data_IF_384964413283
#
_entry.id   IF_384964413283
#
_cell.length_a   1.000
_cell.length_b   1.000
_cell.length_c   1.000
_cell.angle_alpha   90.00
_cell.angle_beta   90.00
_cell.angle_gamma   90.00
#
_symmetry.space_group_name_H-M   'P 1'
#
loop_
_entity.id
_entity.type
_entity.pdbx_description
1 polymer ?
#
# COMPACT_ATOMS: atom_id res chain seq x y z
N UNK A 1 4.00 -17.73 28.49
CA UNK A 1 4.01 -18.43 27.55
C UNK A 1 2.70 -17.86 26.46
N UNK A 2 3.32 -17.90 25.10
CA UNK A 2 2.16 -16.52 24.49
C UNK A 2 1.33 -17.69 23.86
N UNK A 3 0.14 -17.07 24.08
CA UNK A 3 -0.78 -18.29 23.58
C UNK A 3 -0.63 -18.11 21.48
N UNK A 4 -1.01 -19.13 21.21
CA UNK A 4 -1.10 -19.25 19.70
C UNK A 4 -2.23 -18.57 19.23
N UNK A 5 -2.49 -17.56 18.65
CA UNK A 5 -3.65 -17.03 18.21
C UNK A 5 -4.04 -17.49 16.26
N UNK A 6 -5.20 -17.74 16.04
CA UNK A 6 -5.32 -17.91 14.58
C UNK A 6 -5.79 -16.58 13.91
N UNK A 7 -4.87 -16.03 13.29
CA UNK A 7 -5.46 -14.89 11.90
C UNK A 7 -5.79 -15.19 10.36
N UNK A 8 -7.01 -14.70 10.71
CA UNK A 8 -7.63 -15.03 8.94
C UNK A 8 -7.40 -13.56 8.18
N UNK A 9 -6.32 -13.63 7.48
CA UNK A 9 -6.45 -12.56 6.13
C UNK A 9 -7.41 -13.20 5.02
N UNK A 10 -7.88 -12.00 4.78
CA UNK A 10 -9.14 -12.42 3.06
C UNK A 10 -8.43 -11.02 2.24
N UNK A 11 -8.49 -11.65 1.22
CA UNK A 11 -7.81 -10.39 0.14
C UNK A 11 -8.85 -10.95 -1.51
N UNK A 12 -9.17 -9.85 -2.01
CA UNK A 12 -9.40 -10.34 -3.27
C UNK A 12 -8.25 -10.49 -4.83
N UNK A 13 -7.65 -11.92 -3.95
CA UNK A 13 -6.10 -12.42 -5.14
C UNK A 13 -4.97 -11.19 -4.62
N UNK A 14 -4.01 -12.33 -5.14
CA UNK A 14 -2.09 -11.76 -5.39
C UNK A 14 -1.70 -11.52 -6.37
N UNK A 15 -2.40 -10.14 -7.16
CA UNK A 15 -1.89 -9.94 -8.42
C UNK A 15 -0.45 -9.21 -8.62
N UNK A 16 0.07 -8.80 -7.62
CA UNK A 16 1.22 -8.02 -7.47
C UNK A 16 1.04 -6.41 -7.37
N UNK A 17 0.16 -6.12 -6.66
CA UNK A 17 -0.02 -4.81 -5.61
C UNK A 17 1.02 -4.76 -4.50
N UNK A 18 0.79 -3.47 -4.08
CA UNK A 18 1.54 -2.96 -3.00
C UNK A 18 0.78 -3.50 -1.26
N UNK A 19 -1.20 -3.70 -1.71
CA UNK A 19 -1.40 -4.22 -0.27
C UNK A 19 -1.45 -5.27 -0.13
N UNK A 20 -1.33 -6.07 -1.79
CA UNK A 20 -1.10 -8.04 -1.87
C UNK A 20 0.45 -7.89 -0.58
N UNK A 21 1.31 -7.00 -1.20
CA UNK A 21 3.29 -7.55 -0.22
C UNK A 21 2.67 -7.05 1.22
N UNK A 22 1.88 -6.46 1.29
CA UNK A 22 1.86 -5.80 2.84
C UNK A 22 1.27 -7.09 3.51
N UNK A 23 -0.17 -7.80 2.54
CA UNK A 23 -0.47 -9.31 3.49
C UNK A 23 0.36 -10.21 3.61
N UNK A 24 1.27 -10.12 2.46
CA UNK A 24 2.46 -11.04 2.38
C UNK A 24 3.84 -11.05 3.31
N UNK A 25 4.15 -9.57 3.80
CA UNK A 25 5.12 -9.50 5.07
C UNK A 25 4.37 -9.73 6.34
N UNK A 26 3.48 -9.01 6.71
CA UNK A 26 2.21 -9.20 7.31
C UNK A 26 1.89 -10.89 8.15
N UNK A 27 1.82 -11.86 7.28
CA UNK A 27 1.51 -12.97 6.94
C UNK A 27 3.12 -13.62 7.91
N UNK A 28 4.03 -13.31 7.46
CA UNK A 28 5.30 -13.83 7.54
C UNK A 28 5.71 -13.86 8.75
N UNK A 29 5.74 -12.14 9.35
CA UNK A 29 5.91 -11.90 10.88
C UNK A 29 4.93 -13.04 11.67
N UNK A 30 3.58 -12.88 11.61
CA UNK A 30 3.28 -13.36 12.58
C UNK A 30 3.40 -14.89 12.57
N UNK A 31 3.36 -15.58 11.70
CA UNK A 31 4.15 -16.50 11.51
C UNK A 31 5.26 -16.77 12.68
N UNK A 32 6.30 -15.88 12.35
CA UNK A 32 7.73 -15.98 12.72
C UNK A 32 7.32 -15.86 14.33
N UNK A 33 6.01 -15.14 14.60
CA UNK A 33 5.96 -15.62 16.14
C UNK A 33 5.40 -16.61 16.78
N UNK A 34 4.77 -17.29 16.11
CA UNK A 34 4.10 -18.76 16.38
C UNK A 34 2.96 -18.68 16.07
N UNK A 35 2.37 -17.82 15.31
CA UNK A 35 0.83 -17.90 15.31
C UNK A 35 0.63 -18.61 14.15
N UNK A 36 -0.83 -19.24 13.69
CA UNK A 36 -1.65 -19.66 12.99
C UNK A 36 -1.99 -18.49 12.05
N UNK A 37 -1.36 -18.85 10.63
CA UNK A 37 -1.99 -17.69 9.72
C UNK A 37 -2.76 -18.25 8.52
N UNK A 38 -3.86 -18.00 8.41
CA UNK A 38 -4.98 -18.61 7.30
C UNK A 38 -4.65 -17.28 5.99
N UNK A 39 -5.00 -17.06 4.93
CA UNK A 39 -4.83 -16.76 4.16
C UNK A 39 -6.16 -16.93 3.01
N UNK A 40 -6.83 -15.87 2.83
CA UNK A 40 -8.34 -16.56 1.61
C UNK A 40 -8.02 -15.24 0.71
N UNK A 41 -8.11 -15.99 -0.29
CA UNK A 41 -8.03 -15.06 -1.19
C UNK A 41 -9.50 -15.57 -2.42
N UNK A 42 -9.84 -14.18 -2.94
CA UNK A 42 -11.61 -14.47 -3.53
C UNK A 42 -11.13 -14.54 -4.92
N UNK A 43 -9.92 -15.14 -5.34
CA UNK A 43 -9.11 -15.18 -6.63
C UNK A 43 -8.38 -16.02 -6.69
N UNK A 44 -8.21 -16.63 -7.79
CA UNK A 44 -7.09 -17.50 -7.70
C UNK A 44 -5.93 -17.07 -8.59
N UNK A 45 -5.64 -15.73 -8.15
CA UNK A 45 -4.34 -15.39 -8.63
C UNK A 45 -3.02 -15.18 -7.76
N UNK A 46 -2.05 -15.68 -8.09
CA UNK A 46 -1.12 -15.49 -6.76
C UNK A 46 0.10 -15.16 -7.49
N UNK A 47 0.58 -13.83 -7.61
CA UNK A 47 1.95 -13.44 -8.17
C UNK A 47 3.20 -13.22 -6.70
N UNK A 48 2.60 -13.66 -5.68
CA UNK A 48 4.16 -13.94 -4.50
C UNK A 48 4.25 -15.35 -3.84
N UNK A 49 5.26 -15.75 -3.53
CA UNK A 49 5.74 -17.08 -3.10
C UNK A 49 5.23 -16.76 -1.69
N UNK A 50 4.40 -17.41 -1.31
CA UNK A 50 3.74 -17.67 0.12
C UNK A 50 4.47 -17.89 1.30
N UNK A 51 4.12 -17.83 2.30
CA UNK A 51 5.44 -18.00 3.46
C UNK A 51 5.15 -19.50 3.71
N UNK A 52 6.54 -19.98 4.22
CA UNK A 52 5.77 -21.78 4.71
C UNK A 52 5.40 -21.45 5.93
N UNK A 53 4.17 -22.60 5.90
CA UNK A 53 3.41 -22.73 7.35
C UNK A 53 1.89 -21.85 6.74
N UNK A 54 1.51 -21.09 5.82
CA UNK A 54 0.73 -20.36 5.72
C UNK A 54 -0.64 -21.27 5.35
N UNK A 55 -1.94 -21.42 5.95
CA UNK A 55 -2.95 -22.19 4.94
C UNK A 55 -3.82 -21.31 4.28
N UNK A 56 -3.25 -21.53 2.94
CA UNK A 56 -3.75 -21.03 1.54
C UNK A 56 -4.80 -21.77 1.23
N UNK A 57 -5.98 -21.03 0.95
CA UNK A 57 -7.25 -21.64 0.20
C UNK A 57 -8.00 -20.17 -0.78
N UNK A 58 -8.23 -20.76 -2.20
CA UNK A 58 -8.84 -20.21 -3.20
C UNK A 58 -10.59 -20.41 -2.96
N UNK A 59 -11.54 -19.11 -3.08
CA UNK A 59 -12.68 -19.26 -2.96
C UNK A 59 -13.14 -19.04 -4.36
N UNK A 60 -13.33 -20.11 -5.59
CA UNK A 60 -13.39 -19.95 -6.56
C UNK A 60 -14.82 -19.55 -6.96
N UNK A 61 -15.48 -18.36 -7.73
CA UNK A 61 -16.72 -18.38 -8.44
C UNK A 61 -17.06 -18.90 -9.06
N UNK A 62 -17.99 -20.20 -9.03
CA UNK A 62 -18.09 -20.85 -10.23
C UNK A 62 -19.61 -20.76 -10.51
N UNK A 63 -20.16 -19.51 -10.46
CA UNK A 63 -21.58 -19.42 -11.02
C UNK A 63 -21.32 -18.97 -12.36
N UNK A 64 -22.21 -19.67 -13.24
CA UNK A 64 -22.55 -19.33 -14.66
C UNK A 64 -23.81 -18.80 -15.04
N UNK A 65 -24.40 -18.35 -13.98
CA UNK A 65 -25.84 -17.73 -13.85
C UNK A 65 -26.08 -16.56 -15.02
N UNK A 66 -26.47 -16.20 -15.82
CA UNK A 66 -26.71 -14.51 -16.22
C UNK A 66 -26.95 -14.10 -15.52
N UNK A 67 -27.82 -13.86 -14.29
CA UNK A 67 -27.81 -12.75 -13.04
C UNK A 67 -26.36 -12.57 -11.92
N UNK A 68 -25.50 -13.49 -12.34
CA UNK A 68 -24.20 -13.33 -11.84
C UNK A 68 -23.98 -12.17 -10.70
N UNK A 69 -24.05 -11.15 -11.74
CA UNK A 69 -23.32 -9.92 -11.40
C UNK A 69 -24.15 -9.13 -10.74
N UNK A 70 -25.78 -9.24 -10.34
CA UNK A 70 -26.72 -8.53 -9.67
C UNK A 70 -26.63 -9.47 -8.24
N UNK A 71 -26.33 -11.15 -8.07
CA UNK A 71 -26.31 -11.55 -7.21
C UNK A 71 -24.66 -11.72 -6.58
N UNK A 72 -23.76 -11.18 -6.97
CA UNK A 72 -22.33 -10.97 -6.60
C UNK A 72 -21.95 -11.42 -5.17
N UNK A 73 -22.21 -9.92 -4.70
CA UNK A 73 -21.85 -9.99 -3.23
C UNK A 73 -22.38 -10.98 -2.42
N UNK A 74 -23.91 -11.01 -2.69
CA UNK A 74 -24.36 -11.88 -1.71
C UNK A 74 -23.79 -13.61 -2.18
N UNK A 75 -23.91 -13.94 -3.23
CA UNK A 75 -23.42 -15.44 -3.57
C UNK A 75 -21.45 -15.12 -2.62
N UNK A 76 -21.22 -14.26 -3.45
CA UNK A 76 -19.53 -14.48 -2.56
C UNK A 76 -19.52 -14.58 -1.52
N UNK A 77 -20.42 -13.88 -0.91
CA UNK A 77 -20.60 -13.88 1.01
C UNK A 77 -20.66 -15.27 1.47
N UNK A 78 -21.71 -16.00 0.49
CA UNK A 78 -22.06 -17.25 1.15
C UNK A 78 -20.89 -18.03 0.76
N UNK A 79 -20.32 -18.30 -0.32
CA UNK A 79 -18.72 -18.93 -0.58
C UNK A 79 -17.99 -18.61 0.53
N UNK A 80 -17.32 -17.16 0.82
CA UNK A 80 -16.77 -17.49 2.00
C UNK A 80 -17.20 -17.80 3.13
N UNK A 81 -18.54 -17.68 3.63
CA UNK A 81 -18.52 -18.06 4.94
C UNK A 81 -18.49 -19.82 4.98
N UNK A 82 -18.95 -20.74 4.02
CA UNK A 82 -18.84 -21.76 3.36
C UNK A 82 -17.43 -22.20 4.08
N UNK A 83 -16.02 -21.38 3.76
CA UNK A 83 -14.86 -21.46 3.44
C UNK A 83 -14.18 -21.34 4.75
N UNK A 84 -15.14 -20.08 5.20
CA UNK A 84 -14.51 -20.11 6.71
C UNK A 84 -15.29 -20.74 7.58
N UNK A 85 -16.06 -21.70 7.41
CA UNK A 85 -16.58 -22.45 8.69
C UNK A 85 -16.26 -23.83 8.59
N UNK A 86 -15.51 -24.11 6.99
CA UNK A 86 -14.56 -25.23 7.03
C UNK A 86 -13.38 -25.12 7.79
N UNK A 87 -12.04 -23.80 7.38
CA UNK A 87 -11.48 -23.45 7.80
C UNK A 87 -11.36 -23.52 9.94
N UNK A 88 -12.31 -22.75 10.36
CA UNK A 88 -12.94 -22.72 11.75
C UNK A 88 -12.59 -24.36 12.28
N UNK A 89 -13.37 -25.22 11.36
CA UNK A 89 -13.50 -26.73 11.84
C UNK A 89 -12.74 -27.17 11.85
N UNK A 90 -11.50 -27.44 11.07
CA UNK A 90 -9.98 -27.57 10.98
C UNK A 90 -9.07 -26.77 12.08
N UNK A 91 -8.80 -25.78 12.15
CA UNK A 91 -7.99 -25.02 13.24
C UNK A 91 -8.78 -24.32 13.82
N UNK A 92 -9.84 -24.40 14.22
CA UNK A 92 -10.67 -23.38 15.63
C UNK A 92 -10.72 -21.93 15.41
N UNK A 93 -11.30 -21.21 16.41
CA UNK A 93 -11.81 -20.26 16.30
C UNK A 93 -10.73 -19.10 15.57
N UNK A 94 -11.38 -18.72 14.95
CA UNK A 94 -10.51 -16.97 14.38
C UNK A 94 -10.41 -15.80 15.57
N UNK A 95 -8.89 -15.60 16.11
CA UNK A 95 -9.33 -14.75 17.11
C UNK A 95 -9.00 -13.36 16.04
N UNK A 96 -8.77 -13.01 14.98
CA UNK A 96 -8.71 -12.06 14.49
C UNK A 96 -9.09 -12.42 12.93
N UNK A 97 -9.66 -11.82 12.42
CA UNK A 97 -9.74 -11.34 11.01
C UNK A 97 -9.44 -9.85 10.43
N UNK A 98 -8.82 -9.94 9.38
CA UNK A 98 -8.28 -8.80 8.83
C UNK A 98 -8.78 -8.87 7.13
N UNK A 99 -9.61 -7.83 6.73
CA UNK A 99 -10.30 -8.02 5.31
C UNK A 99 -9.05 -7.16 4.57
N UNK A 100 -8.70 -7.18 3.37
CA UNK A 100 -8.03 -6.06 2.75
C UNK A 100 -8.55 -5.63 1.61
N UNK A 101 -8.42 -4.52 1.24
CA UNK A 101 -9.08 -3.83 -0.08
C UNK A 101 -10.88 -3.96 -0.16
N UNK A 102 -10.95 -2.90 -0.76
CA UNK A 102 -12.49 -2.30 -0.94
C UNK A 102 -13.54 -3.34 -1.72
N UNK A 103 -13.17 -4.11 -2.73
CA UNK A 103 -13.66 -4.85 -3.09
C UNK A 103 -13.83 -6.31 -1.89
N UNK A 104 -12.73 -6.28 -1.52
CA UNK A 104 -12.87 -8.11 -0.34
C UNK A 104 -14.21 -7.16 0.74
N UNK A 105 -13.87 -6.27 1.11
CA UNK A 105 -14.39 -5.43 2.07
C UNK A 105 -16.41 -5.80 1.71
N UNK A 106 -16.37 -5.34 0.69
CA UNK A 106 -17.79 -5.12 0.55
C UNK A 106 -18.49 -6.71 0.31
N UNK A 107 -17.69 -7.41 0.30
CA UNK A 107 -17.90 -9.16 0.48
C UNK A 107 -17.98 -9.51 2.20
N UNK A 108 -16.88 -9.59 2.91
CA UNK A 108 -16.86 -9.61 4.24
C UNK A 108 -17.71 -8.95 4.97
N UNK A 109 -18.45 -7.71 4.68
CA UNK A 109 -19.64 -7.05 5.13
C UNK A 109 -20.29 -7.76 5.76
N UNK A 110 -21.23 -8.57 4.33
CA UNK A 110 -22.12 -9.26 4.04
C UNK A 110 -22.11 -10.59 4.60
N UNK A 111 -21.15 -10.82 5.20
CA UNK A 111 -20.80 -12.47 6.03
C UNK A 111 -21.69 -12.70 7.01
N UNK A 112 -21.88 -13.63 7.29
CA UNK A 112 -23.01 -14.58 8.67
C UNK A 112 -21.74 -14.96 9.48
N UNK A 113 -20.98 -15.84 8.42
CA UNK A 113 -20.27 -16.58 9.77
C UNK A 113 -19.18 -15.88 10.70
N UNK A 114 -18.13 -15.00 9.64
CA UNK A 114 -17.21 -14.04 10.49
C UNK A 114 -17.88 -12.81 11.78
N UNK A 115 -17.58 -12.99 12.52
CA UNK A 115 -17.66 -12.54 13.88
C UNK A 115 -17.20 -11.03 13.18
N UNK A 116 -18.14 -9.57 13.28
CA UNK A 116 -17.70 -8.31 12.99
C UNK A 116 -16.85 -7.49 14.37
N UNK A 117 -17.40 -8.16 15.63
CA UNK A 117 -15.93 -7.75 16.90
C UNK A 117 -14.60 -7.84 16.53
N UNK A 118 -14.44 -9.27 15.79
CA UNK A 118 -13.33 -9.65 15.50
C UNK A 118 -13.09 -9.07 14.19
N UNK A 119 -13.60 -8.68 13.13
CA UNK A 119 -12.98 -7.92 11.64
C UNK A 119 -12.73 -6.85 11.70
N UNK A 120 -11.55 -6.50 11.04
CA UNK A 120 -11.39 -5.22 10.86
C UNK A 120 -10.62 -5.10 9.56
N UNK A 121 -11.35 -4.26 8.74
CA UNK A 121 -10.98 -4.11 7.36
C UNK A 121 -9.97 -2.43 7.17
N UNK A 122 -8.31 -3.11 6.73
CA UNK A 122 -8.01 -2.63 6.61
C UNK A 122 -7.54 -1.61 4.93
N UNK A 123 -7.99 -0.22 5.47
CA UNK A 123 -7.52 0.51 4.23
C UNK A 123 -6.32 0.88 3.72
N UNK A 124 -5.78 0.64 2.68
CA UNK A 124 -5.07 0.78 2.11
C UNK A 124 -4.25 2.67 1.25
N UNK A 125 -5.68 2.59 0.74
CA UNK A 125 -5.93 4.07 0.16
C UNK A 125 -6.52 5.21 0.10
N UNK A 126 -6.51 6.33 -0.06
CA UNK A 126 -7.42 7.75 0.33
C UNK A 126 -9.00 7.48 -0.70
N UNK A 127 -9.82 7.47 -0.50
CA UNK A 127 -10.75 7.05 -0.86
C UNK A 127 -11.71 8.23 -1.50
N UNK A 128 -11.47 9.28 -1.15
CA UNK A 128 -11.82 10.40 -1.51
C UNK A 128 -11.26 10.97 -2.71
N UNK A 129 -10.38 10.76 -3.04
CA UNK A 129 -8.98 10.97 -4.19
C UNK A 129 -9.18 9.69 -5.19
N UNK A 130 -8.93 8.23 -4.31
CA UNK A 130 -8.76 7.13 -5.52
C UNK A 130 -10.19 6.55 -6.06
N UNK A 131 -11.23 6.62 -5.33
CA UNK A 131 -12.51 5.88 -5.66
C UNK A 131 -14.01 6.67 -5.73
N UNK A 132 -14.07 8.09 -5.46
CA UNK A 132 -14.82 9.27 -5.88
C UNK A 132 -14.04 10.06 -6.90
N UNK A 133 -12.68 9.93 -7.04
CA UNK A 133 -12.19 10.41 -8.49
C UNK A 133 -12.59 11.76 -9.00
N UNK A 134 -12.75 12.47 -9.98
CA UNK A 134 -13.79 13.35 -10.21
C UNK A 134 -15.08 13.59 -10.56
N UNK A 135 -15.54 12.38 -9.60
CA UNK A 135 -16.88 12.58 -9.99
C UNK A 135 -17.59 13.88 -9.31
N UNK A 136 -18.76 14.03 -9.87
CA UNK A 136 -19.26 14.95 -8.72
C UNK A 136 -20.75 14.90 -8.82
N UNK A 137 -21.92 15.49 -7.61
CA UNK A 137 -23.35 15.28 -7.66
C UNK A 137 -23.72 14.22 -7.40
N UNK A 138 -24.88 13.81 -8.23
CA UNK A 138 -25.47 12.21 -8.23
C UNK A 138 -24.55 11.20 -8.26
N UNK A 139 -24.04 11.29 -8.85
CA UNK A 139 -22.57 10.16 -9.36
C UNK A 139 -21.87 9.95 -7.57
N UNK A 140 -21.26 11.05 -7.33
CA UNK A 140 -20.47 11.18 -6.40
C UNK A 140 -21.35 10.64 -4.94
N UNK A 141 -22.60 11.28 -4.78
CA UNK A 141 -23.07 11.16 -3.42
C UNK A 141 -23.38 9.44 -3.59
N UNK A 142 -23.86 8.76 -4.67
CA UNK A 142 -24.43 7.10 -4.60
C UNK A 142 -22.89 6.15 -4.68
N UNK A 143 -21.85 6.64 -4.76
CA UNK A 143 -20.31 6.29 -4.38
C UNK A 143 -20.16 6.56 -3.02
N UNK A 144 -20.31 7.72 -2.53
CA UNK A 144 -19.92 7.96 -0.95
C UNK A 144 -21.03 6.83 -0.32
N UNK A 145 -22.32 7.11 -0.52
CA UNK A 145 -22.98 5.97 -0.37
C UNK A 145 -22.71 4.70 0.18
N UNK A 146 -22.05 4.10 -1.28
CA UNK A 146 -21.42 2.73 -0.87
C UNK A 146 -20.67 2.48 -0.14
N UNK A 147 -19.59 3.61 0.12
CA UNK A 147 -18.58 3.52 0.95
C UNK A 147 -18.96 3.31 2.39
N UNK A 148 -19.91 4.23 2.75
CA UNK A 148 -20.29 4.27 4.06
C UNK A 148 -21.14 3.30 4.64
N UNK A 149 -21.64 2.77 3.43
CA UNK A 149 -22.63 0.92 4.13
C UNK A 149 -21.58 0.05 4.25
N UNK A 150 -20.46 -0.23 4.01
CA UNK A 150 -19.65 -1.07 4.27
C UNK A 150 -18.38 -0.72 5.38
N UNK A 151 -18.42 0.44 5.59
CA UNK A 151 -17.47 1.17 6.70
C UNK A 151 -18.68 1.07 8.11
N UNK A 152 -19.47 1.60 7.96
CA UNK A 152 -20.49 2.03 8.95
C UNK A 152 -20.49 1.11 10.13
N UNK A 153 -19.59 1.63 11.43
CA UNK A 153 -19.92 0.85 12.76
C UNK A 153 -19.51 -0.82 12.48
N UNK A 154 -17.96 -0.35 11.85
CA UNK A 154 -17.24 -1.39 11.79
C UNK A 154 -16.06 -0.76 12.53
N UNK A 155 -14.89 -2.14 12.36
CA UNK A 155 -13.66 -1.66 12.98
C UNK A 155 -13.12 -1.02 11.67
N UNK A 156 -11.83 -0.55 11.58
CA UNK A 156 -11.49 0.21 10.90
C UNK A 156 -10.23 0.18 11.11
N UNK A 157 -8.84 -0.17 10.11
CA UNK A 157 -7.45 0.20 10.55
C UNK A 157 -7.16 0.88 9.14
N UNK A 158 -6.94 2.18 9.51
CA UNK A 158 -5.90 3.12 8.28
C UNK A 158 -4.58 2.63 8.16
N UNK A 159 -4.13 2.77 7.30
CA UNK A 159 -2.28 3.05 7.22
C UNK A 159 -1.59 3.88 7.60
N UNK A 160 -2.44 4.95 7.60
CA UNK A 160 -1.68 6.04 7.96
C UNK A 160 -3.30 6.92 8.68
N UNK A 161 -3.04 8.20 9.47
CA UNK A 161 -3.93 8.69 9.62
C UNK A 161 -4.79 9.37 8.81
N UNK A 162 -4.35 9.82 7.95
CA UNK A 162 -5.06 10.51 6.70
C UNK A 162 -6.19 9.61 6.00
N UNK A 163 -5.62 8.31 5.89
CA UNK A 163 -6.36 7.06 4.98
C UNK A 163 -7.61 6.86 6.29
N UNK A 164 -7.52 6.40 7.73
CA UNK A 164 -8.40 6.50 8.66
C UNK A 164 -9.26 7.71 8.73
N UNK A 165 -9.02 8.60 8.79
CA UNK A 165 -9.70 10.21 8.95
C UNK A 165 -10.49 10.65 7.91
N UNK A 166 -10.08 10.29 6.12
CA UNK A 166 -10.66 10.57 5.36
C UNK A 166 -12.04 9.53 5.75
N UNK A 167 -12.76 8.49 5.66
CA UNK A 167 -13.62 8.19 5.75
C UNK A 167 -14.67 8.69 6.62
N UNK A 168 -14.29 9.43 8.11
CA UNK A 168 -14.84 10.01 8.68
C UNK A 168 -15.05 11.40 8.16
N UNK A 169 -14.50 12.48 7.62
CA UNK A 169 -14.60 13.67 7.32
C UNK A 169 -15.86 13.50 5.95
N UNK A 170 -15.33 12.32 4.64
CA UNK A 170 -15.45 12.50 3.61
C UNK A 170 -16.61 11.31 3.05
N UNK A 171 -17.13 10.59 3.77
CA UNK A 171 -18.02 9.71 3.68
C UNK A 171 -19.19 9.48 5.06
N UNK A 172 -19.07 10.15 5.88
CA UNK A 172 -19.31 10.29 7.35
C UNK A 172 -19.53 9.28 7.96
N UNK A 173 -18.59 8.26 8.31
CA UNK A 173 -18.44 6.90 8.66
C UNK A 173 -18.03 7.16 10.41
N UNK A 174 -18.88 6.18 11.33
CA UNK A 174 -18.76 6.31 12.11
C UNK A 174 -18.24 5.35 12.84
N UNK A 175 -16.86 5.09 12.85
CA UNK A 175 -16.51 3.42 12.88
C UNK A 175 -16.73 2.61 14.35
N UNK A 176 -16.97 1.52 14.53
CA UNK A 176 -17.23 1.16 15.45
C UNK A 176 -15.80 1.24 16.65
N UNK A 177 -14.08 1.00 16.10
CA UNK A 177 -13.12 1.12 16.70
C UNK A 177 -12.41 1.62 15.47
N UNK A 178 -11.43 2.48 15.55
CA UNK A 178 -10.22 2.90 14.81
C UNK A 178 -8.96 2.77 15.20
N UNK A 179 -8.24 2.20 14.70
CA UNK A 179 -6.81 1.94 14.80
C UNK A 179 -6.01 2.95 13.31
N UNK A 180 -4.68 3.28 13.57
CA UNK A 180 -3.83 3.07 12.64
C UNK A 180 -3.00 2.90 12.66
N UNK A 181 -2.50 1.86 11.88
CA UNK A 181 -1.59 0.79 12.06
C UNK A 181 -0.52 0.46 10.25
N UNK A 182 0.79 1.45 10.75
CA UNK A 182 1.57 1.19 9.70
C UNK A 182 1.52 0.50 8.61
N UNK A 183 1.99 0.31 8.05
CA UNK A 183 2.73 -1.13 6.97
C UNK A 183 4.09 -1.60 7.65
N UNK A 184 4.22 -2.86 7.47
CA UNK A 184 5.52 -3.87 7.96
C UNK A 184 6.51 -3.69 7.10
N UNK A 185 7.27 -4.11 7.61
CA UNK A 185 8.99 -3.68 6.64
C UNK A 185 9.77 -5.03 7.37
N UNK A 186 10.40 -5.78 6.35
CA UNK A 186 11.52 -6.80 6.81
C UNK A 186 12.56 -5.83 6.26
N UNK A 187 13.54 -5.68 7.53
CA UNK A 187 14.37 -4.41 7.24
C UNK A 187 15.23 -5.61 6.60
N UNK A 188 16.05 -6.84 7.15
CA UNK A 188 16.43 -8.00 6.58
C UNK A 188 16.52 -8.39 5.72
N UNK A 189 15.47 -8.35 4.82
CA UNK A 189 15.17 -9.13 3.29
C UNK A 189 15.39 -8.01 2.64
N UNK A 190 15.01 -6.58 2.89
CA UNK A 190 15.05 -5.49 1.85
C UNK A 190 16.59 -4.88 2.10
N UNK A 191 17.40 -4.93 2.91
CA UNK A 191 18.52 -4.98 3.31
C UNK A 191 19.66 -5.99 2.61
N UNK A 192 19.32 -7.09 2.18
CA UNK A 192 19.94 -8.38 1.88
C UNK A 192 19.46 -8.49 -0.07
N UNK A 193 18.45 -7.87 -0.04
CA UNK A 193 18.03 -7.67 -1.68
C UNK A 193 18.80 -6.34 -2.37
N UNK A 194 19.02 -5.25 -1.31
CA UNK A 194 19.54 -3.93 -1.53
C UNK A 194 20.85 -4.27 -2.30
N UNK A 195 21.76 -5.37 -1.57
CA UNK A 195 22.88 -5.85 -2.01
C UNK A 195 23.24 -6.45 -3.05
N UNK A 196 22.30 -7.21 -3.39
CA UNK A 196 22.30 -7.63 -4.90
C UNK A 196 22.89 -6.97 -5.99
N UNK A 197 23.67 -7.83 -6.49
CA UNK A 197 24.40 -6.68 -7.79
C UNK A 197 23.66 -6.67 -9.19
N UNK A 198 23.70 -5.03 -9.51
CA UNK A 198 22.84 -4.96 -10.23
C UNK A 198 23.19 -3.58 -11.38
N UNK A 199 23.26 -4.31 -12.80
CA UNK A 199 23.70 -3.28 -13.79
C UNK A 199 23.24 -1.48 -13.21
N UNK A 200 23.82 -1.13 -12.87
CA UNK A 200 23.35 0.38 -12.92
C UNK A 200 23.95 1.45 -13.97
N UNK A 201 23.50 3.00 -13.80
CA UNK A 201 23.85 3.36 -14.62
C UNK A 201 25.60 3.80 -14.26
N UNK A 202 26.40 4.67 -14.92
CA UNK A 202 27.63 4.98 -14.37
C UNK A 202 27.88 6.02 -13.13
N UNK A 203 27.23 6.70 -13.18
CA UNK A 203 26.79 8.17 -13.03
C UNK A 203 25.51 8.24 -11.70
N UNK A 204 25.88 8.57 -10.44
CA UNK A 204 24.57 9.12 -9.86
C UNK A 204 23.34 9.72 -10.48
N UNK A 205 22.27 8.90 -9.71
CA UNK A 205 20.93 9.14 -10.58
C UNK A 205 19.89 9.30 -9.73
N UNK A 206 19.21 9.85 -9.74
CA UNK A 206 17.79 10.18 -9.49
C UNK A 206 16.69 9.30 -9.86
N UNK A 207 15.85 8.56 -8.72
CA UNK A 207 15.05 7.16 -9.09
C UNK A 207 13.78 7.57 -8.77
N UNK A 208 12.73 6.95 -9.10
CA UNK A 208 11.43 6.91 -9.09
C UNK A 208 11.02 5.52 -9.08
N UNK A 209 10.57 5.13 -8.57
CA UNK A 209 9.61 3.56 -8.52
C UNK A 209 7.95 3.57 -8.06
N UNK A 210 7.75 3.03 -9.54
CA UNK A 210 6.03 3.51 -9.29
C UNK A 210 5.94 2.80 -10.48
N UNK A 211 4.38 2.08 -10.75
CA UNK A 211 3.64 1.86 -11.65
C UNK A 211 3.27 3.66 -12.85
N UNK A 212 3.34 2.87 -13.58
CA UNK A 212 2.54 4.14 -14.60
C UNK A 212 1.07 4.45 -14.46
N UNK A 213 0.73 5.18 -14.00
CA UNK A 213 -0.63 5.10 -13.36
C UNK A 213 -1.18 6.98 -12.76
N UNK A 214 -1.86 7.36 -13.26
CA UNK A 214 -2.34 8.62 -13.42
C UNK A 214 -2.26 9.73 -12.29
N UNK A 215 -2.47 8.72 -11.39
CA UNK A 215 -1.78 9.40 -9.59
C UNK A 215 -0.43 9.05 -9.37
N UNK A 216 0.05 8.83 -9.79
CA UNK A 216 1.80 8.47 -9.51
C UNK A 216 1.99 10.28 -9.93
N UNK A 217 1.67 10.72 -11.00
CA UNK A 217 2.07 11.64 -11.58
C UNK A 217 3.48 12.02 -12.19
N UNK A 218 4.03 11.14 -13.35
CA UNK A 218 4.98 10.78 -14.08
C UNK A 218 5.25 12.29 -14.91
N UNK A 219 4.02 13.27 -15.21
CA UNK A 219 4.00 13.98 -15.79
C UNK A 219 4.83 14.89 -15.00
N UNK A 220 4.53 15.46 -13.73
CA UNK A 220 4.96 16.24 -12.60
C UNK A 220 6.38 16.18 -12.39
N UNK A 221 6.37 14.65 -12.34
CA UNK A 221 8.52 14.46 -12.17
C UNK A 221 8.92 14.77 -13.02
N UNK A 222 8.57 14.55 -14.42
CA UNK A 222 9.10 15.12 -15.52
C UNK A 222 9.36 16.58 -15.60
N UNK A 223 8.31 17.45 -15.39
CA UNK A 223 8.55 19.18 -15.65
C UNK A 223 9.32 18.77 -14.25
N UNK A 224 9.13 18.99 -13.27
CA UNK A 224 9.85 18.99 -11.94
C UNK A 224 11.49 18.85 -12.20
N UNK A 225 11.70 17.99 -12.77
CA UNK A 225 13.44 17.65 -12.80
C UNK A 225 13.67 18.48 -14.35
N UNK A 226 13.14 18.84 -15.60
CA UNK A 226 13.25 20.11 -16.12
C UNK A 226 13.59 21.17 -15.84
N UNK A 227 12.82 21.42 -14.83
CA UNK A 227 13.12 23.07 -13.91
C UNK A 227 14.39 22.64 -12.93
N UNK A 228 14.51 21.47 -12.69
CA UNK A 228 15.61 21.58 -11.30
C UNK A 228 16.72 21.72 -12.08
N UNK A 229 16.94 21.73 -13.55
CA UNK A 229 18.37 21.78 -13.99
C UNK A 229 19.41 20.75 -13.39
N UNK A 230 19.13 19.40 -12.67
CA UNK A 230 19.75 18.79 -12.13
C UNK A 230 20.35 18.17 -13.31
N UNK A 231 21.47 17.51 -13.42
CA UNK A 231 21.96 16.65 -14.15
C UNK A 231 22.17 15.41 -14.21
N UNK A 232 22.20 14.75 -12.89
CA UNK A 232 21.96 13.48 -13.34
C UNK A 232 21.07 12.90 -13.47
N UNK A 233 21.03 11.47 -14.41
CA UNK A 233 19.91 10.91 -15.08
C UNK A 233 18.87 10.52 -13.98
N UNK A 234 17.57 10.79 -14.36
CA UNK A 234 16.64 10.63 -13.79
C UNK A 234 15.92 8.79 -14.57
N UNK A 235 16.23 8.08 -13.50
CA UNK A 235 15.60 6.51 -13.87
C UNK A 235 14.48 6.55 -13.17
N UNK A 236 13.20 5.68 -14.27
CA UNK A 236 11.80 4.86 -14.02
C UNK A 236 12.14 4.16 -14.01
N UNK A 237 11.75 3.35 -12.86
CA UNK A 237 11.61 1.80 -12.35
C UNK A 237 9.90 1.77 -12.58
N UNK A 238 9.63 0.52 -13.10
CA UNK A 238 8.13 -0.04 -13.43
C UNK A 238 7.18 0.50 -14.73
N UNK A 239 6.30 0.18 -15.19
CA UNK A 239 5.47 0.20 -16.47
C UNK A 239 4.31 0.34 -15.85
N UNK A 240 4.11 0.66 -17.34
CA UNK A 240 2.52 1.03 -17.34
C UNK A 240 1.99 0.63 -19.05
N UNK A 241 0.54 1.00 -19.27
CA UNK A 241 0.30 0.96 -20.41
C UNK A 241 1.03 1.32 -21.58
N UNK A 242 1.09 0.75 -22.85
CA UNK A 242 2.10 1.71 -24.03
C UNK A 242 1.57 2.98 -24.47
N UNK A 243 -0.11 3.22 -23.85
CA UNK A 243 0.04 4.72 -24.78
C UNK A 243 0.25 5.77 -23.46
N UNK A 244 0.08 5.63 -22.25
CA UNK A 244 0.61 6.00 -21.30
C UNK A 244 2.26 6.39 -20.88
N UNK A 245 3.26 5.69 -21.53
CA UNK A 245 4.41 5.16 -21.99
C UNK A 245 4.96 6.19 -22.90
N UNK A 246 4.33 6.34 -23.69
CA UNK A 246 4.80 6.50 -25.02
C UNK A 246 4.28 8.68 -24.87
N UNK A 247 3.18 8.89 -24.16
CA UNK A 247 2.77 10.21 -23.86
C UNK A 247 4.11 10.57 -23.26
N UNK A 248 4.97 9.94 -22.04
CA UNK A 248 5.77 10.22 -20.96
C UNK A 248 7.04 10.16 -21.61
N UNK A 249 6.74 9.22 -22.81
CA UNK A 249 8.79 9.68 -23.93
C UNK A 249 8.22 10.71 -24.42
N UNK A 250 7.12 10.87 -24.75
CA UNK A 250 6.51 12.41 -26.00
C UNK A 250 6.71 13.70 -25.26
N UNK A 251 6.58 14.10 -23.93
CA UNK A 251 6.77 14.71 -22.89
C UNK A 251 7.99 15.01 -22.19
N UNK A 252 9.14 14.30 -22.00
CA UNK A 252 10.49 14.07 -22.03
C UNK A 252 11.22 14.56 -23.07
N UNK A 253 11.23 14.24 -24.57
CA UNK A 253 11.62 15.35 -25.90
C UNK A 253 10.74 16.68 -25.29
N UNK A 254 9.47 16.80 -25.48
CA UNK A 254 9.54 18.14 -25.41
C UNK A 254 9.97 18.81 -24.45
N UNK A 255 10.42 18.79 -23.25
CA UNK A 255 11.15 18.98 -22.41
C UNK A 255 12.68 19.57 -22.34
N UNK A 256 13.06 18.43 -23.86
CA UNK A 256 14.55 18.89 -23.57
C UNK A 256 14.89 17.86 -23.07
N UNK A 257 14.90 16.90 -21.89
CA UNK A 257 15.30 15.90 -21.32
C UNK A 257 15.36 14.21 -21.44
N UNK A 258 14.79 13.85 -22.66
CA UNK A 258 14.93 12.47 -23.02
C UNK A 258 16.13 11.72 -23.38
N UNK A 259 17.38 12.26 -23.27
CA UNK A 259 18.82 12.04 -23.40
C UNK A 259 18.91 11.42 -22.29
N UNK A 260 18.33 11.92 -20.76
CA UNK A 260 18.72 11.75 -19.21
C UNK A 260 17.55 10.78 -18.59
N UNK A 261 16.57 10.78 -19.32
CA UNK A 261 15.52 9.84 -18.91
C UNK A 261 15.40 8.77 -19.17
N UNK A 262 15.61 7.29 -18.27
CA UNK A 262 16.01 6.13 -18.84
C UNK A 262 14.62 5.02 -18.03
N UNK A 263 14.06 4.98 -19.29
CA UNK A 263 12.73 4.11 -18.59
C UNK A 263 12.96 2.53 -18.68
N UNK A 264 13.53 2.26 -17.83
CA UNK A 264 14.13 0.94 -17.29
C UNK A 264 13.02 -0.06 -17.18
N UNK A 265 11.71 0.02 -16.73
CA UNK A 265 10.63 -0.91 -17.05
C UNK A 265 10.35 -1.38 -15.42
N UNK A 266 9.84 -2.82 -14.82
CA UNK A 266 9.70 -3.59 -14.08
C UNK A 266 10.73 -3.91 -13.40
N UNK A 267 11.11 -3.97 -12.40
CA UNK A 267 12.69 -5.18 -11.32
C UNK A 267 11.80 -4.99 -10.41
N UNK A 268 11.63 -6.38 -10.16
CA UNK A 268 11.60 -7.46 -8.97
C UNK A 268 12.35 -6.92 -7.71
N UNK A 269 13.82 -6.75 -8.16
CA UNK A 269 14.58 -6.23 -6.95
C UNK A 269 14.88 -4.53 -6.89
N UNK A 270 14.07 -3.64 -6.83
CA UNK A 270 14.05 -2.34 -6.88
C UNK A 270 15.16 -1.92 -5.64
N UNK A 271 15.65 -2.00 -4.54
CA UNK A 271 16.28 -2.07 -3.61
C UNK A 271 17.70 -1.75 -4.05
N UNK A 272 18.04 -2.41 -4.56
CA UNK A 272 19.44 -2.09 -5.28
C UNK A 272 19.43 -0.79 -6.36
N UNK A 273 18.58 -0.43 -6.53
CA UNK A 273 17.89 0.27 -7.05
C UNK A 273 18.56 1.92 -6.38
N UNK A 274 17.40 1.29 -5.00
CA UNK A 274 16.94 2.75 -4.27
C UNK A 274 18.26 2.69 -3.14
N UNK A 275 19.27 1.77 -3.02
CA UNK A 275 20.27 1.78 -2.08
C UNK A 275 21.41 2.86 -2.87
N UNK A 276 21.83 2.81 -3.81
CA UNK A 276 22.39 3.20 -4.99
C UNK A 276 21.73 4.81 -5.67
N UNK A 277 20.78 5.32 -5.35
CA UNK A 277 20.21 6.32 -6.06
C UNK A 277 20.77 7.30 -4.71
N UNK A 278 20.51 8.64 -5.28
CA UNK A 278 21.52 9.76 -5.01
C UNK A 278 20.28 10.04 -4.98
N UNK A 279 18.57 9.96 -5.10
CA UNK A 279 17.48 10.61 -4.37
C UNK A 279 16.58 9.88 -4.93
N UNK A 280 15.62 9.55 -3.95
CA UNK A 280 14.39 9.00 -4.56
C UNK A 280 13.01 9.99 -4.35
N UNK A 281 12.42 10.30 -5.84
CA UNK A 281 11.41 10.97 -5.61
C UNK A 281 10.25 10.65 -5.57
N UNK A 282 9.04 11.04 -5.29
CA UNK A 282 7.65 10.38 -5.44
C UNK A 282 7.07 11.87 -6.17
N UNK A 283 5.85 11.70 -6.36
CA UNK A 283 5.09 12.82 -7.09
C UNK A 283 3.90 13.16 -7.25
N UNK A 284 3.51 11.78 -6.56
CA UNK A 284 1.95 11.73 -6.55
C UNK A 284 1.16 12.49 -6.03
N UNK A 285 -0.31 12.57 -6.37
CA UNK A 285 -1.28 13.38 -6.12
C UNK A 285 -2.11 12.86 -4.72
N UNK A 286 -1.86 11.28 -4.54
CA UNK A 286 -2.19 10.48 -2.83
C UNK A 286 -1.62 9.42 -3.18
N UNK A 287 -0.91 9.04 -1.97
CA UNK A 287 -0.77 7.70 -1.30
C UNK A 287 -1.42 7.28 -0.43
N UNK A 288 -1.42 6.46 -0.43
CA UNK A 288 -2.13 5.77 0.95
C UNK A 288 -1.23 5.84 1.89
N UNK A 289 -0.17 4.86 2.12
CA UNK A 289 1.03 4.82 2.78
C UNK A 289 2.20 5.25 2.39
N UNK A 290 2.86 5.63 1.44
CA UNK A 290 4.23 5.45 0.75
C UNK A 290 5.12 4.72 0.71
N UNK A 291 5.37 3.26 0.74
CA UNK A 291 6.16 1.85 1.17
C UNK A 291 7.51 2.18 0.43
N UNK A 292 7.44 2.85 -0.51
CA UNK A 292 8.80 3.12 -1.42
C UNK A 292 9.65 4.33 -0.66
N UNK A 293 8.97 5.36 0.16
CA UNK A 293 9.51 6.31 1.00
C UNK A 293 10.02 5.35 2.44
N UNK A 294 9.40 4.44 2.85
CA UNK A 294 10.37 3.88 4.05
C UNK A 294 11.19 2.73 3.16
N UNK A 295 10.92 2.12 2.33
CA UNK A 295 11.56 1.26 1.80
C UNK A 295 13.28 2.20 1.58
N UNK A 296 13.13 3.31 1.08
CA UNK A 296 14.45 3.90 0.81
C UNK A 296 15.18 4.54 1.52
N UNK A 297 14.34 4.80 2.81
CA UNK A 297 14.99 5.10 4.33
C UNK A 297 15.81 4.56 4.91
N UNK A 298 14.92 3.16 5.11
CA UNK A 298 15.80 1.48 5.28
C UNK A 298 17.18 1.96 4.85
N UNK A 299 17.26 1.98 3.20
CA UNK A 299 18.36 1.55 2.52
C UNK A 299 19.89 3.19 2.85
N UNK A 300 18.94 4.55 3.50
CA UNK A 300 19.67 5.30 3.81
C UNK A 300 19.68 6.70 2.73
N UNK A 301 18.33 6.49 1.67
CA UNK A 301 18.51 7.27 0.67
C UNK A 301 18.12 8.36 0.76
N UNK A 302 18.62 9.10 0.24
CA UNK A 302 17.28 10.73 0.48
C UNK A 302 15.93 10.69 -0.47
N UNK A 303 15.40 10.94 0.57
CA UNK A 303 13.81 11.03 0.04
C UNK A 303 13.32 12.54 -0.69
N UNK A 304 12.64 12.14 -1.27
CA UNK A 304 11.71 13.90 -1.88
C UNK A 304 9.92 13.43 -2.39
N UNK A 305 9.22 13.51 -1.56
CA UNK A 305 7.94 13.60 -1.88
C UNK A 305 7.10 14.92 -1.94
N UNK A 306 6.26 15.03 -2.92
CA UNK A 306 4.80 15.73 -2.77
C UNK A 306 4.12 15.26 -1.54
N UNK A 307 3.55 16.52 -0.84
CA UNK A 307 3.03 16.42 0.51
C UNK A 307 1.71 16.04 -0.02
N UNK A 308 1.28 15.16 -0.39
CA UNK A 308 0.15 14.38 -1.08
C UNK A 308 -0.51 13.94 0.10
N UNK A 309 -2.16 13.95 0.11
CA UNK A 309 -3.07 13.54 0.93
C UNK A 309 -2.51 11.83 1.48
N UNK A 310 -2.46 11.51 2.39
CA UNK A 310 -2.35 9.96 2.70
C UNK A 310 -0.54 10.04 3.71
N UNK A 311 0.02 8.93 3.45
CA UNK A 311 1.61 8.94 4.56
C UNK A 311 2.44 9.41 4.00
N UNK A 312 2.82 10.16 3.08
CA UNK A 312 4.26 10.94 3.17
C UNK A 312 4.58 11.74 4.12
N UNK A 313 3.46 12.48 4.07
CA UNK A 313 3.69 13.73 5.49
C UNK A 313 3.77 13.40 6.76
N UNK A 314 3.30 11.85 6.96
CA UNK A 314 3.39 10.96 8.08
C UNK A 314 5.02 10.56 8.73
N UNK A 315 5.31 10.24 7.19
CA UNK A 315 6.74 9.39 7.85
C UNK A 315 7.94 10.18 7.27
N UNK A 316 7.90 11.97 6.34
CA UNK A 316 8.73 12.43 6.47
C UNK A 316 8.31 13.79 7.58
N UNK A 317 9.30 13.51 8.52
CA UNK A 317 9.17 14.24 9.78
C UNK A 317 10.52 14.65 10.57
N UNK A 318 10.33 15.57 11.43
CA UNK A 318 11.22 15.98 11.74
C UNK A 318 12.12 16.54 10.53
N UNK A 319 13.34 16.27 10.79
CA UNK A 319 14.29 16.78 9.30
C UNK A 319 13.71 16.32 8.11
N UNK A 320 13.44 15.17 7.86
CA UNK A 320 13.12 14.53 6.60
C UNK A 320 12.14 15.52 6.29
N UNK A 321 11.10 16.51 6.84
CA UNK A 321 10.07 17.62 6.36
C UNK A 321 10.51 18.43 4.97
N UNK A 322 12.10 18.94 5.12
CA UNK A 322 12.52 19.17 4.16
C UNK A 322 12.92 18.83 2.58
N UNK A 323 11.94 17.39 2.88
CA UNK A 323 11.95 16.47 1.60
C UNK A 323 10.65 16.94 0.91
N UNK A 324 9.46 17.19 1.72
CA UNK A 324 8.03 17.58 1.23
C UNK A 324 7.78 18.78 0.28
N UNK A 325 7.21 18.53 -0.88
CA UNK A 325 6.91 19.67 -2.04
C UNK A 325 5.72 19.84 -1.91
N UNK A 326 5.39 20.87 -2.09
CA UNK A 326 3.85 20.96 -2.35
C UNK A 326 3.69 20.63 -4.00
N UNK A 327 2.43 20.19 -4.15
CA UNK A 327 1.52 19.31 -5.64
C UNK A 327 1.86 20.32 -6.47
N UNK A 328 3.15 20.92 -6.76
CA UNK A 328 3.55 21.59 -8.34
C UNK A 328 4.71 21.29 -8.83
N UNK A 329 4.72 21.03 -9.51
CA UNK A 329 6.20 21.07 -10.50
C UNK A 329 7.77 21.73 -10.10
N UNK A 330 7.04 23.31 -9.99
CA UNK A 330 8.29 24.30 -9.19
C UNK A 330 8.22 23.85 -8.06
N UNK A 331 7.80 23.51 -7.30
CA UNK A 331 7.80 22.97 -5.47
C UNK A 331 8.66 21.95 -5.46
N UNK A 332 7.95 21.13 -6.42
CA UNK A 332 8.80 19.10 -6.29
C UNK A 332 10.79 19.25 -6.86
N UNK A 333 10.33 20.77 -8.23
CA UNK A 333 11.88 20.61 -8.64
C UNK A 333 13.10 21.57 -7.37
N UNK A 334 12.11 22.66 -7.00
CA UNK A 334 12.78 23.65 -5.83
C UNK A 334 13.38 22.33 -4.74
N UNK A 335 12.37 21.09 -4.05
CA UNK A 335 12.63 20.21 -3.02
C UNK A 335 13.98 19.59 -3.49
N UNK A 336 14.00 19.11 -5.17
CA UNK A 336 15.09 18.53 -5.50
C UNK A 336 16.21 18.93 -5.32
N UNK A 337 16.40 20.59 -5.85
CA UNK A 337 17.57 20.86 -5.51
C UNK A 337 17.83 21.31 -4.07
N UNK A 338 17.44 21.15 -3.49
CA UNK A 338 17.45 21.74 -1.84
C UNK A 338 18.03 20.32 -1.52
N UNK A 339 17.64 19.41 -1.33
CA UNK A 339 18.22 18.14 -0.80
C UNK A 339 19.11 17.24 -1.39
N UNK A 340 19.53 17.96 -3.10
CA UNK A 340 20.77 17.44 -4.12
C UNK A 340 21.97 18.59 -3.11
N UNK A 341 21.60 19.28 -3.01
CA UNK A 341 22.59 20.45 -2.66
C UNK A 341 23.30 20.33 -1.21
N UNK A 342 21.85 20.35 -0.53
CA UNK A 342 22.04 19.79 1.11
C UNK A 342 21.84 18.71 1.57
N UNK A 343 21.84 17.37 1.41
CA UNK A 343 21.38 16.46 1.75
C UNK A 343 21.20 16.51 2.93
N UNK A 344 20.12 15.54 3.53
CA UNK A 344 19.56 15.67 5.57
C UNK A 344 20.60 14.39 5.31
N UNK A 345 20.97 14.34 7.19
CA UNK A 345 20.79 13.11 7.79
C UNK A 345 19.89 12.05 8.39
N UNK A 346 20.17 10.73 7.63
CA UNK A 346 19.03 10.21 7.80
C UNK A 346 19.37 9.18 8.87
N UNK A 347 18.89 9.42 10.27
CA UNK A 347 18.83 8.30 11.62
C UNK A 347 17.97 7.29 11.69
N UNK A 348 18.70 6.13 11.31
CA UNK A 348 18.08 4.62 10.98
C UNK A 348 16.74 4.75 12.21
N UNK A 349 16.68 5.41 13.33
CA UNK A 349 15.98 5.11 14.32
C UNK A 349 14.25 5.75 13.42
N UNK A 350 14.24 6.72 12.63
CA UNK A 350 13.52 7.02 12.58
C UNK A 350 11.97 6.33 11.80
N UNK A 351 12.86 5.08 11.32
CA UNK A 351 11.85 3.77 10.42
C UNK A 351 11.79 2.66 11.52
N UNK A 352 12.52 2.77 12.62
CA UNK A 352 12.53 1.62 13.43
C UNK A 352 11.04 1.13 13.70
N UNK A 353 10.18 2.26 14.16
CA UNK A 353 8.88 1.76 14.36
C UNK A 353 8.05 1.13 13.11
N UNK A 354 7.91 0.57 12.04
CA UNK A 354 7.76 0.00 10.90
C UNK A 354 8.42 -1.14 10.51
N UNK A 355 8.89 -1.91 11.44
CA UNK A 355 9.80 -3.07 12.10
C UNK A 355 9.03 -4.19 11.65
N UNK A 356 8.47 -5.35 11.14
CA UNK A 356 7.59 -6.40 11.29
C UNK A 356 7.27 -6.75 12.40
N UNK A 357 8.21 -7.12 13.31
CA UNK A 357 7.38 -7.71 14.56
C UNK A 357 7.06 -6.52 15.30
N UNK A 358 7.42 -5.36 15.45
CA UNK A 358 6.65 -4.49 15.90
C UNK A 358 5.40 -4.03 15.61
N UNK A 359 5.30 -3.85 14.19
CA UNK A 359 3.81 -4.41 13.46
C UNK A 359 2.93 -5.10 13.88
N UNK A 360 3.61 -6.49 13.51
CA UNK A 360 2.14 -7.80 14.16
C UNK A 360 1.80 -7.19 14.83
N UNK A 361 2.97 -6.98 16.36
CA UNK A 361 2.74 -6.84 18.01
C UNK A 361 1.62 -5.54 17.98
N UNK A 362 1.17 -4.57 16.75
CA UNK A 362 -0.09 -4.44 17.03
C UNK A 362 -1.17 -4.30 16.22
N UNK A 363 -0.95 -5.70 15.89
CA UNK A 363 -1.97 -6.15 15.10
C UNK A 363 -2.67 -7.10 15.91
N UNK A 364 -1.22 -7.95 16.82
CA UNK A 364 -1.91 -8.89 18.06
C UNK A 364 -2.84 -7.93 19.01
N UNK A 365 -2.26 -6.89 19.63
CA UNK A 365 -2.77 -6.10 20.20
C UNK A 365 -4.47 -5.82 20.10
N UNK A 366 -4.80 -5.39 19.24
CA UNK A 366 -6.09 -5.87 18.41
C UNK A 366 -7.00 -6.95 19.21
N UNK A 367 -6.36 -8.09 19.34
CA UNK A 367 -7.23 -9.27 20.26
C UNK A 367 -7.42 -9.45 21.82
N UNK A 368 -6.34 -8.48 22.32
CA UNK A 368 -6.11 -8.31 23.63
C UNK A 368 -7.60 -6.71 24.40
N UNK A 369 -7.49 -5.87 23.28
CA UNK A 369 -8.05 -4.99 23.00
C UNK A 369 -9.82 -5.14 23.74
N UNK A 370 -10.39 -6.54 23.11
CA UNK A 370 -11.45 -7.38 23.11
C UNK A 370 -11.82 -7.65 23.61
N UNK A 371 -10.98 -8.28 24.96
CA UNK A 371 -10.88 -8.69 25.99
C UNK A 371 -11.13 -8.25 27.34
N UNK A 372 -10.75 -6.55 27.08
CA UNK A 372 -10.72 -5.63 28.24
C UNK A 372 -12.28 -5.05 27.92
N UNK A 373 -13.16 -5.15 27.44
CA UNK A 373 -14.14 -4.43 27.27
C UNK A 373 -15.90 -5.47 27.50
N UNK A 374 -15.36 -7.10 28.29
CA UNK A 374 -16.11 -7.79 28.81
C UNK A 374 -16.27 -7.45 30.55
#
# INVERSE_FOLDING_TARGET
>A
TVSQHHIVMIIDGLPGGGAEKVVITLSQGLLALGHRVSLLSLRDVCNYTLPEGIDYRVIADTSRSPWRKLTELSRRAGQLDKAFRQLVSQHGSADLVISHLHKTDRIVRRSQAIDPRKTWFCLHGVFSGSYLGHRTGFSRWLKAKKIHRVYQQRNIIGVSRYVADDLCRHFSVTPANQQVIANPFDFNAILTLAAEPVSLPEKSFLLHVGRFHEVKRHDRLLKAYALSGLRWPLVLLGEGNAELTEQLKQLARELNIAERVIFEGFHSNPYSWIKNARMLVLSSDSEGFGNVLVEALICGTQVVSTRCPGGPPEILTGNLATGLAELTAESLAATMQQTDSHPVTIDPQVVSHYQLDTICRRYLNLITAENTNK
#
